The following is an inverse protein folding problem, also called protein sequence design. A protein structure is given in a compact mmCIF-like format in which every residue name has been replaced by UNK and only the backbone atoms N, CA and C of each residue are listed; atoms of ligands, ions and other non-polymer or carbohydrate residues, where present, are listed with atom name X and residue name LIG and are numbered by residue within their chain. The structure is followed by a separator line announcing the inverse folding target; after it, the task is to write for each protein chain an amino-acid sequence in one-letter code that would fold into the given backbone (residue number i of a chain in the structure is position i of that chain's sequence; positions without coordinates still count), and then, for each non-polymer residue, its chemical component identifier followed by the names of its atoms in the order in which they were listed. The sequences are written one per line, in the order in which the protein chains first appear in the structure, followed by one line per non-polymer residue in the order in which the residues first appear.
data_IF_077130602387
#
_entry.id   IF_077130602387
#
_cell.length_a   1.000
_cell.length_b   1.000
_cell.length_c   1.000
_cell.angle_alpha   90.00
_cell.angle_beta   90.00
_cell.angle_gamma   90.00
#
_symmetry.space_group_name_H-M   'P 1'
#
loop_
_entity.id
_entity.type
_entity.pdbx_description
1 polymer ?
#
# COMPACT_ATOMS: atom_id res chain seq x y z
N UNK A 1 21.25 -63.97 24.94
CA UNK A 1 21.68 -62.40 23.84
C UNK A 1 20.75 -62.64 22.53
N UNK A 2 19.70 -61.24 22.94
CA UNK A 2 19.14 -60.87 21.52
C UNK A 2 19.60 -59.79 20.68
N UNK A 3 19.39 -60.97 19.42
CA UNK A 3 20.24 -59.95 18.18
C UNK A 3 18.99 -58.28 18.05
N UNK A 4 19.21 -57.47 18.20
CA UNK A 4 18.34 -56.54 17.65
C UNK A 4 18.44 -56.17 16.27
N UNK A 5 17.64 -56.51 15.10
CA UNK A 5 17.53 -56.08 13.83
C UNK A 5 17.90 -54.48 13.88
N UNK A 6 18.30 -54.45 12.52
CA UNK A 6 18.80 -52.95 11.89
C UNK A 6 17.67 -52.33 11.59
N UNK A 7 17.22 -50.97 11.71
CA UNK A 7 16.52 -50.07 11.48
C UNK A 7 16.54 -49.76 9.99
N UNK A 8 15.71 -49.56 9.51
CA UNK A 8 15.76 -49.15 7.89
C UNK A 8 16.17 -47.16 7.80
N UNK A 9 16.89 -47.29 6.94
CA UNK A 9 17.70 -45.69 6.44
C UNK A 9 16.78 -45.28 5.72
N UNK A 10 15.76 -44.04 6.40
CA UNK A 10 15.21 -43.04 5.55
C UNK A 10 16.02 -42.45 4.44
N UNK A 11 15.61 -42.89 3.29
CA UNK A 11 16.32 -41.67 1.85
C UNK A 11 15.92 -40.51 1.96
N UNK A 12 17.42 -39.66 2.07
CA UNK A 12 16.98 -37.97 2.09
C UNK A 12 15.79 -37.30 1.09
N UNK A 13 14.99 -36.50 1.77
CA UNK A 13 13.70 -35.79 1.00
C UNK A 13 14.59 -35.00 0.05
N UNK A 14 14.34 -34.96 -0.68
CA UNK A 14 14.84 -34.50 -1.93
C UNK A 14 14.43 -32.16 -1.93
N UNK A 15 16.10 -31.91 -1.55
CA UNK A 15 15.93 -30.47 -1.29
C UNK A 15 14.96 -29.84 -2.74
N UNK A 16 13.97 -29.06 -2.23
CA UNK A 16 13.28 -28.38 -2.56
C UNK A 16 14.06 -26.99 -3.51
N UNK A 17 13.92 -26.92 -4.80
CA UNK A 17 14.71 -25.62 -5.04
C UNK A 17 14.43 -24.46 -4.82
N UNK A 18 15.46 -23.86 -4.19
CA UNK A 18 14.71 -22.32 -3.78
C UNK A 18 14.72 -21.61 -4.76
N UNK A 19 13.35 -21.33 -5.02
CA UNK A 19 12.70 -20.10 -6.15
C UNK A 19 13.61 -18.74 -5.76
N UNK A 20 14.63 -18.33 -6.68
CA UNK A 20 15.51 -17.54 -6.55
C UNK A 20 14.61 -16.48 -6.15
N UNK A 21 14.55 -15.45 -4.98
CA UNK A 21 14.16 -14.75 -4.43
C UNK A 21 14.68 -13.46 -5.49
N UNK A 22 14.03 -13.24 -6.03
CA UNK A 22 13.96 -11.47 -6.03
C UNK A 22 13.72 -10.68 -5.25
N UNK A 23 15.04 -10.13 -5.14
CA UNK A 23 15.36 -8.69 -4.37
C UNK A 23 13.65 -7.82 -4.52
N UNK A 24 12.77 -7.14 -3.45
CA UNK A 24 12.27 -6.65 -3.33
C UNK A 24 12.23 -5.67 -3.63
N UNK A 25 11.22 -4.58 -4.06
CA UNK A 25 11.24 -3.27 -5.08
C UNK A 25 11.45 -2.36 -3.41
N UNK A 26 10.35 -3.24 -2.82
CA UNK A 26 9.99 -2.19 -1.14
C UNK A 26 10.27 -3.21 0.28
N UNK A 27 11.01 -3.05 1.07
CA UNK A 27 10.95 -3.95 2.16
C UNK A 27 10.79 -2.95 3.47
N UNK A 28 9.71 -3.23 4.21
CA UNK A 28 9.35 -2.32 5.51
C UNK A 28 9.56 -3.63 6.44
N UNK A 29 10.33 -2.78 7.81
CA UNK A 29 10.73 -3.45 8.44
C UNK A 29 10.52 -2.83 10.00
N UNK A 30 9.83 -3.39 10.95
CA UNK A 30 9.63 -2.69 11.56
C UNK A 30 9.22 -1.08 12.10
N UNK A 31 8.63 -0.49 10.92
CA UNK A 31 8.13 0.88 10.50
C UNK A 31 6.93 1.19 12.06
N UNK A 32 7.52 2.31 12.64
CA UNK A 32 6.58 2.83 13.70
C UNK A 32 7.07 4.24 13.53
N UNK A 33 5.91 4.92 13.52
CA UNK A 33 5.80 6.63 13.60
C UNK A 33 4.68 7.05 14.61
N UNK A 34 6.00 7.70 15.61
CA UNK A 34 4.62 8.46 16.56
C UNK A 34 4.87 10.00 16.72
N UNK A 35 3.86 10.86 16.94
CA UNK A 35 3.78 12.12 17.19
C UNK A 35 3.98 12.00 18.53
N UNK A 36 4.83 13.42 18.70
CA UNK A 36 4.83 14.36 19.84
C UNK A 36 3.92 15.28 19.77
N UNK A 37 2.85 15.56 20.71
CA UNK A 37 1.60 16.16 21.18
C UNK A 37 2.28 17.12 22.29
N UNK A 38 1.75 18.32 21.95
CA UNK A 38 1.76 19.25 23.08
C UNK A 38 1.07 18.62 24.11
N UNK A 39 1.56 19.04 25.67
CA UNK A 39 1.50 18.08 26.61
C UNK A 39 1.96 17.11 26.93
N UNK A 40 3.46 16.47 26.38
CA UNK A 40 3.85 15.64 26.10
C UNK A 40 3.26 14.08 26.13
N UNK A 41 2.27 14.15 25.10
CA UNK A 41 1.52 13.40 25.17
C UNK A 41 1.96 12.48 23.51
N UNK A 42 2.02 11.42 23.26
CA UNK A 42 2.38 10.69 22.35
C UNK A 42 1.32 9.85 21.80
N UNK A 43 1.17 10.24 20.51
CA UNK A 43 -0.08 9.32 19.23
C UNK A 43 1.36 8.20 18.61
N UNK A 44 1.28 7.11 18.87
CA UNK A 44 1.28 5.62 18.05
C UNK A 44 0.65 5.59 16.33
N UNK A 45 0.99 6.09 15.77
CA UNK A 45 0.12 6.68 14.28
C UNK A 45 0.50 5.18 13.76
N UNK A 46 1.43 4.91 13.50
CA UNK A 46 2.29 3.61 13.01
C UNK A 46 2.84 2.48 13.88
N UNK A 47 2.54 1.44 14.22
CA UNK A 47 3.57 0.45 14.76
C UNK A 47 4.04 -0.77 14.74
N UNK A 48 4.79 -0.92 14.75
CA UNK A 48 5.83 -2.18 13.90
C UNK A 48 5.34 -2.93 12.65
N UNK A 49 5.14 -1.97 11.08
CA UNK A 49 4.82 -2.22 10.12
C UNK A 49 5.74 -2.96 9.37
N UNK A 50 5.42 -4.31 8.81
CA UNK A 50 6.00 -5.24 8.28
C UNK A 50 5.15 -6.10 6.78
N UNK A 51 5.99 -5.42 6.07
CA UNK A 51 5.70 -6.13 4.57
C UNK A 51 7.06 -5.79 3.51
N UNK A 52 6.67 -6.30 2.30
CA UNK A 52 7.13 -6.54 1.30
C UNK A 52 6.55 -6.10 -0.03
N UNK A 53 7.29 -5.36 -0.85
CA UNK A 53 6.46 -5.35 -2.42
C UNK A 53 7.16 -5.75 -3.48
N UNK A 54 7.37 -6.82 -3.72
CA UNK A 54 7.92 -7.49 -4.71
C UNK A 54 7.81 -6.55 -6.53
N UNK A 55 8.66 -6.86 -6.91
CA UNK A 55 8.61 -6.41 -8.79
C UNK A 55 7.33 -7.32 -9.16
N UNK A 56 6.76 -6.37 -9.94
CA UNK A 56 5.51 -7.07 -10.74
C UNK A 56 4.36 -7.26 -10.11
N UNK A 57 4.17 -6.83 -8.42
CA UNK A 57 2.97 -6.87 -7.76
C UNK A 57 2.44 -5.65 -7.62
N UNK A 58 1.42 -5.53 -7.38
CA UNK A 58 0.43 -4.46 -6.30
C UNK A 58 0.11 -5.25 -5.19
N UNK A 59 0.66 -4.61 -3.90
CA UNK A 59 0.33 -4.96 -2.78
C UNK A 59 -1.11 -3.81 -2.14
N UNK A 60 -2.10 -4.17 -2.18
CA UNK A 60 -3.06 -2.99 -1.65
C UNK A 60 -2.99 -3.10 -0.04
N UNK A 61 -2.60 -1.75 0.55
CA UNK A 61 -3.25 -1.82 2.03
C UNK A 61 -4.57 -1.01 2.53
N UNK A 62 -5.01 -1.92 2.94
CA UNK A 62 -6.38 -1.57 3.25
C UNK A 62 -6.84 -1.46 4.61
N UNK A 63 -8.23 -0.60 4.88
CA UNK A 63 -8.24 -0.25 6.76
C UNK A 63 -9.25 0.70 6.94
N UNK A 64 -10.12 1.09 7.77
CA UNK A 64 -10.51 1.92 8.02
C UNK A 64 -9.86 3.23 8.26
N UNK A 65 -10.91 4.88 7.85
CA UNK A 65 -9.79 5.85 7.52
C UNK A 65 -9.62 6.14 9.08
N UNK A 66 -8.45 6.80 9.08
CA UNK A 66 -7.80 6.72 10.53
C UNK A 66 -6.88 5.81 10.84
N UNK A 67 -7.07 4.93 10.34
CA UNK A 67 -5.60 3.66 10.94
C UNK A 67 -4.45 3.88 10.49
N UNK A 68 -4.02 4.82 9.83
CA UNK A 68 -2.79 5.12 9.76
C UNK A 68 -2.01 5.18 8.53
N UNK A 69 -2.89 4.56 7.45
CA UNK A 69 -1.77 4.23 5.95
C UNK A 69 -1.19 5.54 5.37
N UNK A 70 -2.35 6.66 5.27
CA UNK A 70 -1.38 7.78 4.86
C UNK A 70 -0.33 8.34 5.68
N UNK A 71 -0.41 8.19 7.22
CA UNK A 71 1.26 8.30 7.68
C UNK A 71 2.14 7.53 7.05
N UNK A 72 1.76 6.23 6.82
CA UNK A 72 2.98 5.34 6.51
C UNK A 72 2.94 5.71 5.12
N UNK A 73 2.07 6.56 4.11
CA UNK A 73 2.67 6.96 3.16
C UNK A 73 3.97 7.92 3.06
N UNK A 74 3.46 9.17 4.12
CA UNK A 74 4.22 9.98 4.99
C UNK A 74 5.34 9.75 5.05
N UNK A 75 5.47 8.38 5.50
CA UNK A 75 6.69 8.25 5.92
C UNK A 75 7.94 7.85 4.89
N UNK A 76 6.97 6.85 4.07
CA UNK A 76 7.94 6.58 2.80
C UNK A 76 8.14 7.38 1.51
N UNK A 77 8.15 8.85 1.92
CA UNK A 77 7.89 9.90 1.43
C UNK A 77 8.85 11.15 1.84
N UNK A 78 8.89 10.57 3.15
CA UNK A 78 9.96 11.74 3.64
C UNK A 78 8.79 12.92 4.21
N UNK A 79 7.76 12.78 4.25
CA UNK A 79 6.80 14.09 4.35
C UNK A 79 6.28 14.48 5.34
N UNK A 80 7.14 13.49 6.81
CA UNK A 80 6.09 13.89 7.86
C UNK A 80 6.53 15.12 8.60
N UNK A 81 5.96 15.48 9.34
CA UNK A 81 6.09 16.76 10.40
C UNK A 81 7.00 16.51 11.13
N UNK A 82 7.68 17.66 11.84
CA UNK A 82 9.28 17.52 12.15
C UNK A 82 8.89 17.41 13.84
N UNK A 83 7.55 17.30 14.49
CA UNK A 83 7.06 16.62 15.50
C UNK A 83 6.94 15.46 15.54
N UNK A 84 7.49 14.71 14.16
CA UNK A 84 7.13 12.74 14.20
C UNK A 84 8.36 12.32 14.85
N UNK A 85 8.05 10.85 15.12
CA UNK A 85 9.08 10.35 15.15
C UNK A 85 9.14 8.92 14.71
N UNK A 86 10.58 8.26 13.54
CA UNK A 86 10.27 7.24 13.19
C UNK A 86 11.40 5.78 13.78
N UNK A 87 11.03 4.41 13.85
CA UNK A 87 12.40 3.63 14.11
C UNK A 87 11.57 2.81 13.19
N UNK A 88 11.95 1.53 13.05
CA UNK A 88 13.00 0.57 11.84
C UNK A 88 13.19 0.70 10.72
N UNK A 89 13.19 0.23 9.56
CA UNK A 89 13.60 0.37 8.26
C UNK A 89 12.93 0.37 7.11
N UNK A 90 12.69 1.33 6.39
CA UNK A 90 12.54 1.08 5.34
C UNK A 90 13.25 1.22 3.90
N UNK A 91 13.49 -0.13 3.08
CA UNK A 91 14.59 -0.36 2.00
C UNK A 91 13.66 -0.59 0.74
N UNK A 92 14.44 0.63 -0.09
CA UNK A 92 13.83 0.75 -1.50
C UNK A 92 15.16 0.54 -2.21
N UNK A 93 15.27 -0.39 -2.62
CA UNK A 93 16.52 -1.25 -3.60
C UNK A 93 17.27 -1.26 -1.99
N UNK A 94 18.33 -0.49 -2.07
CA UNK A 94 19.31 -0.31 -0.67
C UNK A 94 19.46 0.87 0.15
N UNK A 95 18.41 1.70 -0.14
CA UNK A 95 18.33 2.65 0.05
C UNK A 95 17.41 2.47 1.23
N UNK A 96 17.74 3.12 2.44
CA UNK A 96 17.06 3.28 3.43
C UNK A 96 16.44 4.36 3.76
N UNK A 97 15.18 4.23 3.30
CA UNK A 97 14.25 5.55 3.49
C UNK A 97 14.40 6.56 4.84
N UNK A 98 14.31 5.66 5.74
CA UNK A 98 13.93 6.09 7.36
C UNK A 98 15.71 7.12 7.52
N UNK A 99 16.29 6.57 6.94
CA UNK A 99 17.61 7.25 7.39
C UNK A 99 18.15 8.43 6.30
N UNK A 100 17.47 8.49 5.38
CA UNK A 100 17.35 9.64 4.39
C UNK A 100 17.52 11.06 4.31
N UNK A 101 18.03 11.40 4.43
CA UNK A 101 17.89 13.17 4.31
C UNK A 101 17.33 13.75 3.20
N UNK A 102 16.29 15.02 3.85
CA UNK A 102 16.04 15.95 2.36
C UNK A 102 16.11 16.19 0.81
N UNK A 103 17.65 16.31 1.06
CA UNK A 103 18.21 16.61 -0.07
C UNK A 103 18.09 15.29 -0.89
N UNK A 104 18.46 14.05 -0.44
CA UNK A 104 18.24 12.85 -0.59
C UNK A 104 16.80 12.30 -0.82
N UNK A 105 15.88 12.88 -0.46
CA UNK A 105 14.49 12.89 -0.72
C UNK A 105 13.86 13.72 -2.21
N UNK A 106 14.51 14.54 -2.07
CA UNK A 106 13.92 15.66 -3.19
C UNK A 106 15.10 15.54 -4.58
N UNK A 107 16.06 14.90 -4.67
CA UNK A 107 16.75 14.80 -5.88
C UNK A 107 16.84 13.09 -6.59
N UNK A 108 16.57 12.25 -5.34
CA UNK A 108 16.80 11.37 -6.16
C UNK A 108 15.70 9.72 -5.49
N UNK A 109 14.74 10.60 -4.29
CA UNK A 109 13.51 9.26 -4.18
C UNK A 109 12.40 9.96 -4.93
N UNK A 110 11.64 11.18 -4.29
CA UNK A 110 10.64 11.73 -4.98
C UNK A 110 10.56 12.42 -6.49
N UNK A 111 9.66 11.42 -7.20
CA UNK A 111 9.23 11.25 -9.11
C UNK A 111 10.11 10.55 -9.35
N UNK A 112 11.84 10.12 -9.16
CA UNK A 112 12.69 9.12 -10.01
C UNK A 112 12.57 7.67 -9.08
N UNK A 113 12.57 7.04 -7.40
CA UNK A 113 12.54 5.99 -7.26
C UNK A 113 11.17 5.64 -6.63
N UNK A 114 10.46 6.76 -6.23
CA UNK A 114 8.78 6.95 -6.02
C UNK A 114 8.11 7.79 -6.48
N UNK A 115 6.76 7.58 -7.60
CA UNK A 115 6.18 8.28 -8.27
C UNK A 115 4.83 8.22 -6.97
N UNK A 116 3.79 9.20 -7.15
CA UNK A 116 3.39 9.56 -5.88
C UNK A 116 1.82 10.07 -6.93
N UNK A 117 0.93 9.19 -6.66
CA UNK A 117 -0.85 9.61 -7.09
C UNK A 117 -1.44 10.07 -5.66
N UNK A 118 -2.01 11.46 -5.51
CA UNK A 118 -2.60 11.39 -3.73
C UNK A 118 -3.47 11.34 -3.78
N UNK A 119 -3.99 11.49 -2.91
CA UNK A 119 -5.36 11.46 -2.05
C UNK A 119 -6.31 12.53 -2.73
N UNK A 120 -5.37 13.76 -2.66
CA UNK A 120 -6.44 15.10 -3.93
C UNK A 120 -5.37 15.78 -4.52
N UNK A 121 -6.10 14.91 -5.79
CA UNK A 121 -4.96 15.52 -6.95
C UNK A 121 -5.02 17.13 -7.19
N UNK A 122 -6.22 17.94 -6.48
CA UNK A 122 -6.18 19.79 -6.88
C UNK A 122 -5.17 20.11 -6.11
N UNK A 123 -4.91 19.81 -4.88
CA UNK A 123 -4.08 20.32 -3.74
C UNK A 123 -2.73 20.04 -4.01
N UNK A 124 -2.02 19.04 -5.00
CA UNK A 124 -0.87 18.49 -5.35
C UNK A 124 -0.93 19.03 -7.40
N UNK A 125 -1.91 19.58 -7.26
CA UNK A 125 -1.83 20.63 -8.51
C UNK A 125 -1.38 21.98 -8.68
N UNK A 126 -0.08 22.70 -9.04
CA UNK A 126 -0.34 24.13 -8.81
C UNK A 126 -1.42 24.65 -9.52
N UNK A 127 -1.84 25.62 -9.06
CA UNK A 127 -3.43 26.26 -9.98
C UNK A 127 -3.12 27.36 -10.22
N UNK A 128 -1.99 28.31 -10.32
CA UNK A 128 -1.27 29.03 -11.68
C UNK A 128 -0.66 28.40 -12.52
N UNK A 129 -0.77 27.17 -13.13
CA UNK A 129 -0.16 26.97 -14.18
C UNK A 129 -1.35 25.94 -14.99
N UNK A 130 -0.92 25.92 -16.10
CA UNK A 130 -1.78 25.02 -16.57
C UNK A 130 -1.28 23.34 -17.17
N UNK A 131 -2.12 22.43 -16.59
CA UNK A 131 -1.34 20.76 -16.84
C UNK A 131 -0.14 20.74 -17.75
N UNK A 132 -0.52 21.22 -18.86
CA UNK A 132 1.27 20.80 -20.01
C UNK A 132 2.28 21.58 -19.48
N UNK A 133 2.05 22.51 -18.57
CA UNK A 133 3.30 23.36 -18.21
C UNK A 133 3.90 22.70 -17.07
N UNK A 134 3.04 22.29 -16.02
CA UNK A 134 3.69 20.83 -14.97
C UNK A 134 4.04 19.93 -15.96
N UNK A 135 3.26 19.06 -16.64
CA UNK A 135 3.64 18.01 -17.11
C UNK A 135 5.15 18.38 -17.84
N UNK A 136 5.71 19.35 -19.06
CA UNK A 136 6.93 19.50 -19.40
C UNK A 136 8.00 19.63 -18.40
N UNK A 137 7.30 20.54 -17.17
CA UNK A 137 9.02 20.69 -16.30
C UNK A 137 8.89 19.45 -15.57
N UNK A 138 7.59 18.47 -14.78
CA UNK A 138 8.47 17.41 -14.52
C UNK A 138 8.69 16.58 -15.57
N UNK A 139 8.87 16.23 -16.88
CA UNK A 139 9.58 15.60 -18.08
C UNK A 139 11.08 15.80 -18.34
N UNK A 140 10.71 17.73 -18.26
CA UNK A 140 12.79 18.19 -18.01
C UNK A 140 13.39 18.10 -16.68
N UNK A 141 12.85 17.77 -15.46
CA UNK A 141 13.42 17.37 -14.36
C UNK A 141 13.63 15.34 -14.54
N UNK A 142 12.32 15.15 -14.89
CA UNK A 142 12.92 13.67 -14.26
C UNK A 142 13.30 12.48 -15.49
N UNK A 143 13.52 12.96 -16.45
CA UNK A 143 13.46 12.06 -17.73
C UNK A 143 15.08 12.24 -18.40
N UNK A 144 15.24 13.81 -18.31
CA UNK A 144 16.87 14.24 -18.98
C UNK A 144 16.43 14.23 -20.59
N UNK A 145 15.00 14.41 -20.74
CA UNK A 145 14.54 14.71 -22.39
C UNK A 145 15.41 16.35 -22.89
N UNK A 146 16.19 15.70 -24.03
CA UNK A 146 16.89 16.65 -24.79
C UNK A 146 16.48 16.44 -26.21
N UNK A 147 16.34 17.96 -26.68
CA UNK A 147 15.62 18.47 -28.44
C UNK A 147 14.59 19.48 -28.01
N UNK A 148 14.64 20.60 -26.74
CA UNK A 148 13.87 21.42 -26.84
C UNK A 148 12.44 21.47 -26.79
N UNK A 149 11.74 22.57 -26.61
CA UNK A 149 10.24 22.96 -26.36
C UNK A 149 9.49 21.63 -27.21
N UNK A 150 9.91 21.19 -28.46
CA UNK A 150 9.21 20.32 -28.87
C UNK A 150 8.94 19.51 -28.59
N UNK A 151 10.08 18.59 -28.29
CA UNK A 151 10.30 16.98 -27.39
C UNK A 151 9.99 16.96 -26.34
N UNK A 152 9.66 18.09 -25.16
CA UNK A 152 9.09 18.28 -24.21
C UNK A 152 7.89 18.36 -23.59
N UNK A 153 7.46 18.70 -24.70
CA UNK A 153 5.43 19.02 -25.39
C UNK A 153 5.02 17.40 -26.08
N UNK A 154 5.78 16.46 -26.21
CA UNK A 154 5.76 15.74 -27.28
C UNK A 154 5.65 14.57 -25.90
N UNK A 155 7.07 14.86 -25.03
CA UNK A 155 6.90 13.81 -23.99
C UNK A 155 5.62 14.11 -22.78
N UNK A 156 5.65 15.17 -22.95
CA UNK A 156 4.33 15.95 -21.73
C UNK A 156 2.65 15.07 -22.07
N UNK A 157 2.67 15.03 -23.92
CA UNK A 157 1.52 14.41 -24.52
C UNK A 157 1.25 13.25 -23.88
N UNK A 158 2.41 12.26 -24.31
CA UNK A 158 2.71 11.12 -24.12
C UNK A 158 2.41 10.55 -22.58
N UNK A 159 2.75 11.69 -21.78
CA UNK A 159 2.48 11.30 -20.05
C UNK A 159 1.26 11.53 -19.89
N UNK A 160 0.28 12.24 -20.49
CA UNK A 160 -1.05 12.30 -20.40
C UNK A 160 -1.79 11.72 -21.11
N UNK A 161 -1.19 10.78 -22.20
CA UNK A 161 -1.58 10.28 -22.78
C UNK A 161 -2.29 8.56 -21.76
N UNK A 162 -0.95 8.47 -21.28
CA UNK A 162 -0.51 6.78 -20.20
C UNK A 162 -1.51 7.10 -18.82
N UNK A 163 -1.99 8.07 -19.20
CA UNK A 163 -3.46 8.50 -17.57
C UNK A 163 -4.73 8.77 -18.36
N UNK A 164 -4.77 8.43 -19.58
CA UNK A 164 -6.27 8.84 -20.06
C UNK A 164 -6.77 10.90 -19.93
N UNK A 165 -5.66 11.50 -20.21
CA UNK A 165 -5.68 12.27 -19.57
C UNK A 165 -6.03 13.38 -21.29
N UNK A 166 -7.34 13.54 -21.38
CA UNK A 166 -7.67 14.33 -22.92
C UNK A 166 -6.76 15.67 -23.48
N UNK A 167 -6.36 15.26 -24.61
CA UNK A 167 -4.99 16.13 -24.66
C UNK A 167 -6.08 17.59 -24.71
N UNK A 168 -7.26 17.95 -25.24
CA UNK A 168 -7.67 18.48 -25.21
C UNK A 168 -7.76 19.66 -24.26
N UNK A 169 -7.66 19.17 -22.90
CA UNK A 169 -7.92 19.55 -22.08
C UNK A 169 -6.43 20.40 -21.12
N UNK A 170 -5.17 20.04 -21.98
CA UNK A 170 -3.97 19.75 -21.28
C UNK A 170 -3.40 21.47 -20.97
N UNK A 171 -4.16 22.26 -22.05
CA UNK A 171 -3.54 23.79 -21.83
C UNK A 171 -4.93 24.57 -20.63
N UNK A 172 -5.71 23.44 -19.74
CA UNK A 172 -6.34 24.47 -18.76
C UNK A 172 -5.50 24.05 -17.40
N UNK A 173 -6.03 24.94 -15.83
CA UNK A 173 -5.48 25.04 -15.12
C UNK A 173 -6.45 24.18 -13.75
N UNK A 174 -5.62 23.71 -13.23
CA UNK A 174 -6.21 22.35 -12.47
C UNK A 174 -7.87 23.07 -11.54
N UNK A 175 -8.26 24.50 -11.70
CA UNK A 175 -9.36 25.41 -10.94
C UNK A 175 -10.45 24.66 -12.35
N UNK A 176 -9.69 24.74 -13.74
CA UNK A 176 -10.94 24.27 -14.51
C UNK A 176 -11.16 22.69 -15.17
N UNK A 177 -10.91 22.07 -14.04
CA UNK A 177 -10.87 20.46 -13.90
C UNK A 177 -12.27 20.19 -12.92
N UNK A 178 -12.67 18.89 -13.80
CA UNK A 178 -13.50 18.23 -13.14
C UNK A 178 -12.55 17.19 -12.05
N UNK A 179 -13.01 16.60 -10.68
CA UNK A 179 -12.11 16.10 -9.86
C UNK A 179 -11.65 14.68 -10.46
N UNK A 180 -12.18 14.00 -11.97
CA UNK A 180 -11.61 12.85 -12.56
C UNK A 180 -10.71 13.37 -13.54
N UNK A 181 -11.15 15.15 -14.08
CA UNK A 181 -9.71 15.72 -14.79
C UNK A 181 -8.27 15.54 -14.01
N UNK A 182 -8.85 16.03 -12.65
CA UNK A 182 -7.51 16.53 -11.83
C UNK A 182 -6.61 15.16 -11.38
N UNK A 183 -7.52 14.23 -10.99
CA UNK A 183 -6.93 12.85 -10.68
C UNK A 183 -6.07 12.51 -11.77
N UNK A 184 -7.05 12.00 -13.12
CA UNK A 184 -5.52 11.76 -14.57
C UNK A 184 -4.70 12.86 -14.43
N UNK A 185 -4.62 14.30 -14.28
CA UNK A 185 -3.50 14.85 -14.66
C UNK A 185 -2.30 14.32 -13.83
N UNK A 186 -2.70 14.38 -12.25
CA UNK A 186 -2.09 14.16 -11.49
C UNK A 186 -1.16 12.30 -11.43
N UNK A 187 -2.08 11.55 -12.10
CA UNK A 187 -1.69 10.33 -12.25
C UNK A 187 -0.89 10.66 -13.56
N UNK A 188 -1.22 11.29 -14.19
CA UNK A 188 0.18 11.24 -15.56
C UNK A 188 1.32 12.05 -14.85
N UNK A 189 1.31 12.95 -14.29
CA UNK A 189 2.84 13.10 -13.18
C UNK A 189 3.67 12.55 -12.74
N UNK A 190 2.41 11.53 -12.23
CA UNK A 190 3.44 10.26 -11.29
C UNK A 190 3.78 9.49 -12.25
N UNK A 191 3.39 9.37 -13.74
CA UNK A 191 4.02 8.13 -14.33
C UNK A 191 4.96 8.71 -15.17
N UNK A 192 5.14 10.05 -14.99
CA UNK A 192 6.96 10.59 -16.09
C UNK A 192 7.47 9.73 -15.74
N UNK A 193 8.28 9.61 -14.61
CA UNK A 193 9.37 9.12 -13.97
C UNK A 193 9.51 7.70 -14.22
N UNK A 194 8.86 6.50 -14.65
CA UNK A 194 8.68 5.47 -14.52
C UNK A 194 9.35 5.09 -13.43
N UNK A 195 9.08 5.36 -12.65
CA UNK A 195 9.68 5.20 -10.96
C UNK A 195 9.65 3.48 -10.32
N UNK A 196 10.30 2.71 -10.10
CA UNK A 196 10.16 1.45 -9.57
C UNK A 196 9.20 0.92 -9.20
N UNK A 197 9.03 2.17 -8.09
CA UNK A 197 7.60 2.15 -6.79
C UNK A 197 6.46 3.30 -7.05
N UNK A 198 5.56 2.68 -7.06
CA UNK A 198 4.29 3.69 -7.55
C UNK A 198 3.84 3.49 -5.78
N UNK A 199 3.50 4.63 -5.76
CA UNK A 199 2.84 4.61 -4.52
C UNK A 199 1.38 5.54 -4.98
N UNK A 200 0.18 5.29 -4.65
CA UNK A 200 -1.36 5.52 -4.74
C UNK A 200 -1.98 5.65 -3.77
N UNK A 201 -2.20 7.06 -2.93
CA UNK A 201 -3.03 7.36 -1.83
C UNK A 201 -3.94 7.53 -2.20
N UNK A 202 -5.57 6.83 -1.86
CA UNK A 202 -6.68 6.47 -2.15
C UNK A 202 -6.65 7.20 -3.47
N UNK A 203 -6.83 6.52 -4.97
CA UNK A 203 -6.55 6.92 -6.16
C UNK A 203 -7.81 6.74 -6.39
N UNK A 204 -8.63 6.65 -6.21
CA UNK A 204 -10.38 6.24 -6.85
C UNK A 204 -11.05 7.20 -5.90
N UNK A 205 -11.10 8.01 -4.79
CA UNK A 205 -11.82 8.55 -4.27
C UNK A 205 -12.44 9.82 -5.18
N UNK A 206 -13.68 9.90 -4.89
CA UNK A 206 -14.61 11.29 -5.37
C UNK A 206 -14.45 10.59 -6.92
N UNK A 207 -14.33 9.53 -7.99
CA UNK A 207 -14.67 8.93 -9.00
C UNK A 207 -15.60 8.32 -8.83
N UNK A 208 -16.41 8.38 -10.13
CA UNK A 208 -17.42 7.18 -10.57
C UNK A 208 -17.14 6.16 -10.75
N UNK A 209 -17.89 5.12 -10.78
CA UNK A 209 -17.42 3.95 -11.16
C UNK A 209 -16.46 3.13 -12.33
N UNK A 210 -16.94 3.85 -13.96
CA UNK A 210 -16.17 3.66 -14.69
C UNK A 210 -15.15 4.45 -14.76
N UNK A 211 -14.74 5.57 -13.97
CA UNK A 211 -13.83 6.05 -13.79
C UNK A 211 -12.74 5.40 -12.85
N UNK A 212 -13.16 4.96 -11.57
CA UNK A 212 -12.63 4.08 -10.99
C UNK A 212 -11.69 2.89 -11.65
N UNK A 213 -12.69 2.16 -12.19
CA UNK A 213 -11.99 1.14 -12.95
C UNK A 213 -11.14 1.09 -13.94
N UNK A 214 -10.93 2.62 -14.69
CA UNK A 214 -10.01 2.84 -15.71
C UNK A 214 -8.93 3.52 -15.11
N UNK A 215 -9.27 3.64 -13.81
CA UNK A 215 -7.98 4.32 -13.19
C UNK A 215 -6.97 2.92 -12.29
N UNK A 216 -7.70 2.76 -11.91
CA UNK A 216 -6.97 0.82 -11.45
C UNK A 216 -6.35 0.26 -12.18
N UNK A 217 -7.05 0.41 -13.29
CA UNK A 217 -6.27 -0.84 -14.51
C UNK A 217 -5.40 0.10 -15.10
N UNK A 218 -5.45 1.26 -15.04
CA UNK A 218 -3.66 2.15 -15.63
C UNK A 218 -2.87 1.80 -14.55
N UNK A 219 -2.34 1.87 -13.55
CA UNK A 219 -2.16 2.01 -12.29
C UNK A 219 -1.52 0.23 -12.37
N UNK A 220 -2.63 -0.58 -12.36
CA UNK A 220 -1.60 -2.02 -12.69
C UNK A 220 -0.67 -1.72 -14.11
N UNK A 221 -1.25 -1.28 -15.41
CA UNK A 221 -0.53 -1.85 -16.43
C UNK A 221 0.93 -0.79 -16.42
N UNK A 222 0.77 -0.08 -15.40
CA UNK A 222 2.42 0.43 -15.46
C UNK A 222 2.89 -0.16 -14.84
N UNK A 223 2.61 -1.18 -13.53
CA UNK A 223 3.29 -2.29 -12.91
C UNK A 223 3.54 -3.40 -14.00
N UNK A 224 2.81 -3.77 -14.86
CA UNK A 224 3.25 -5.38 -15.72
C UNK A 224 4.01 -4.88 -17.11
N UNK A 225 4.05 -3.43 -17.55
CA UNK A 225 4.59 -3.06 -18.35
C UNK A 225 6.14 -2.47 -18.46
N UNK A 226 7.08 -2.93 -17.20
CA UNK A 226 8.17 -2.66 -17.24
C UNK A 226 8.45 -4.08 -16.06
N UNK A 227 9.74 -4.51 -16.43
CA UNK A 227 10.70 -5.23 -15.57
C UNK A 227 11.07 -4.42 -14.30
N UNK A 228 10.93 -5.03 -12.84
CA UNK A 228 11.61 -4.34 -11.80
C UNK A 228 10.18 -3.00 -11.42
N UNK A 229 9.49 -2.93 -11.51
CA UNK A 229 8.17 -2.16 -11.29
C UNK A 229 7.33 -2.45 -9.80
N UNK A 230 6.74 -1.89 -9.16
CA UNK A 230 5.92 -2.16 -7.87
C UNK A 230 5.07 -1.24 -8.18
N UNK A 231 3.32 -1.66 -6.98
CA UNK A 231 2.56 -0.42 -6.85
C UNK A 231 2.19 -0.88 -5.38
N UNK A 232 2.78 0.20 -4.62
CA UNK A 232 1.70 0.36 -3.38
C UNK A 232 0.74 0.88 -3.03
N UNK A 233 -0.74 0.78 -3.41
CA UNK A 233 -2.44 1.27 -3.34
C UNK A 233 -2.80 1.29 -1.93
N UNK A 234 -2.99 2.24 -1.40
CA UNK A 234 -3.37 2.66 -0.37
C UNK A 234 -5.14 3.16 -0.80
N UNK A 235 -6.04 2.12 -0.10
CA UNK A 235 -7.26 2.67 -0.54
C UNK A 235 -8.36 1.63 1.12
N UNK A 236 -9.49 2.30 1.01
CA UNK A 236 -11.15 1.74 1.80
C UNK A 236 -12.08 1.46 0.26
N UNK A 237 -11.45 1.57 -0.92
CA UNK A 237 -12.22 0.85 -1.72
C UNK A 237 -11.98 -0.65 -2.45
N UNK A 238 -12.18 -1.41 -1.34
CA UNK A 238 -12.21 -3.38 -1.42
C UNK A 238 -12.52 -3.62 -3.20
N UNK A 239 -13.36 -3.45 -3.73
CA UNK A 239 -13.46 -3.63 -5.43
C UNK A 239 -12.73 -3.18 -6.15
N UNK A 240 -11.89 -1.70 -5.64
CA UNK A 240 -10.88 -1.46 -6.87
C UNK A 240 -9.55 -2.52 -5.73
N UNK A 241 -9.22 -2.67 -5.06
CA UNK A 241 -8.17 -2.90 -4.19
C UNK A 241 -8.24 -5.17 -4.90
N UNK A 242 -9.45 -5.76 -5.00
CA UNK A 242 -10.32 -7.15 -5.13
C UNK A 242 -9.69 -7.02 -7.06
N UNK A 243 -9.82 -5.78 -7.50
CA UNK A 243 -9.37 -5.46 -9.43
C UNK A 243 -8.16 -6.19 -9.67
N UNK A 244 -6.88 -5.26 -8.70
CA UNK A 244 -5.87 -4.84 -9.11
C UNK A 244 -4.52 -5.63 -8.01
N UNK A 245 -5.25 -5.70 -7.03
CA UNK A 245 -3.70 -6.50 -6.08
C UNK A 245 -3.54 -7.81 -6.38
N UNK A 246 -2.24 -7.97 -6.05
CA UNK A 246 -1.75 -9.87 -5.85
C UNK A 246 -2.12 -9.67 -4.49
N UNK A 247 -1.68 -9.24 -3.84
CA UNK A 247 -1.84 -9.36 -2.36
C UNK A 247 -2.37 -8.26 -1.70
N UNK A 248 -3.23 -8.69 -0.35
CA UNK A 248 -3.66 -7.67 0.67
C UNK A 248 -2.59 -7.28 2.08
N UNK A 249 -2.41 -5.54 2.59
CA UNK A 249 -2.51 -5.51 3.89
C UNK A 249 -3.35 -4.98 4.67
N UNK A 250 -3.62 -5.51 5.53
CA UNK A 250 -5.07 -4.90 6.06
C UNK A 250 -4.37 -4.22 7.34
N UNK A 251 -4.88 -3.34 7.47
CA UNK A 251 -4.09 -1.83 8.71
C UNK A 251 -5.27 -1.95 9.39
N UNK A 252 -5.06 -1.76 10.93
CA UNK A 252 -5.85 -1.65 11.81
C UNK A 252 -5.40 -0.91 13.04
N UNK A 253 -5.67 0.09 13.66
CA UNK A 253 -5.02 0.90 14.86
C UNK A 253 -3.34 1.10 14.80
N UNK A 254 -3.28 1.22 13.57
CA UNK A 254 -1.72 1.64 12.96
C UNK A 254 -0.82 0.24 13.15
N UNK A 255 -1.50 -1.02 12.88
CA UNK A 255 -0.23 -2.04 12.88
C UNK A 255 -1.10 -2.75 11.67
N UNK A 256 -0.29 -3.92 10.94
CA UNK A 256 -0.81 -4.58 10.08
C UNK A 256 -0.95 -5.65 10.52
N UNK A 257 -2.40 -5.95 10.29
CA UNK A 257 -3.03 -6.92 10.96
C UNK A 257 -3.40 -8.59 10.31
N UNK A 258 -3.55 -8.20 9.45
CA UNK A 258 -2.84 -9.41 8.16
C UNK A 258 -2.51 -8.98 6.58
N UNK A 259 -1.45 -10.25 6.24
CA UNK A 259 -1.29 -10.05 5.31
C UNK A 259 -1.30 -11.37 4.02
N UNK A 260 -2.21 -11.36 3.20
CA UNK A 260 -2.96 -12.09 2.14
C UNK A 260 -2.65 -12.33 0.98
N UNK A 261 -2.61 -13.40 0.02
CA UNK A 261 -2.97 -13.16 -1.38
C UNK A 261 -4.08 -13.02 -1.51
N UNK A 262 -4.83 -12.04 -2.17
CA UNK A 262 -5.65 -11.21 -2.88
C UNK A 262 -7.11 -12.36 -2.93
N UNK A 263 -6.22 -13.10 -4.09
CA UNK A 263 -7.51 -14.51 -4.50
C UNK A 263 -7.44 -15.27 -3.38
N UNK A 264 -7.34 -15.56 -2.12
CA UNK A 264 -7.45 -16.01 -0.90
C UNK A 264 -8.20 -15.49 -0.57
N UNK A 265 -8.06 -13.78 0.21
CA UNK A 265 -8.34 -12.54 0.51
C UNK A 265 -10.00 -12.63 0.19
N UNK A 266 -10.54 -12.16 -1.46
CA UNK A 266 -11.44 -11.94 -1.66
C UNK A 266 -12.44 -13.49 -1.91
N UNK A 267 -11.62 -14.36 -2.16
CA UNK A 267 -12.21 -15.59 -2.34
C UNK A 267 -12.24 -17.02 -1.29
N UNK A 268 -12.08 -17.85 -1.34
CA UNK A 268 -12.05 -19.27 -0.22
C UNK A 268 -10.59 -19.58 -0.06
N UNK A 269 -10.13 -19.78 1.05
CA UNK A 269 -11.23 -19.41 2.77
C UNK A 269 -11.74 -17.90 2.56
N UNK A 270 -11.26 -17.19 2.42
CA UNK A 270 -11.27 -15.78 2.65
C UNK A 270 -10.58 -14.99 3.40
N UNK A 271 -10.44 -14.08 4.61
CA UNK A 271 -9.52 -13.46 5.38
C UNK A 271 -9.82 -14.12 6.83
N UNK A 272 -8.34 -14.45 7.15
CA UNK A 272 -8.16 -15.00 9.02
C UNK A 272 -8.53 -14.40 9.95
N UNK A 273 -8.00 -13.18 9.65
CA UNK A 273 -8.21 -11.74 11.06
C UNK A 273 -10.34 -11.87 10.83
N UNK A 274 -10.53 -11.44 12.20
CA UNK A 274 -11.91 -11.19 12.64
C UNK A 274 -12.40 -9.44 11.73
N UNK A 275 -11.62 -8.71 11.80
CA UNK A 275 -11.41 -7.37 11.77
C UNK A 275 -11.41 -6.82 10.04
N UNK A 276 -10.57 -8.19 9.19
CA UNK A 276 -10.32 -8.36 7.82
C UNK A 276 -11.88 -8.66 7.42
N UNK A 277 -12.26 -9.87 7.97
CA UNK A 277 -13.39 -10.54 7.53
C UNK A 277 -14.59 -9.56 7.66
N UNK A 278 -15.23 -8.85 9.30
CA UNK A 278 -16.09 -8.02 8.96
C UNK A 278 -15.51 -6.60 7.56
N UNK A 279 -14.80 -6.56 7.43
CA UNK A 279 -14.07 -5.93 6.38
C UNK A 279 -15.28 -6.06 5.26
N UNK A 280 -14.64 -7.15 4.91
CA UNK A 280 -15.72 -7.79 3.52
C UNK A 280 -17.12 -8.12 3.68
N UNK A 281 -18.17 -8.63 4.76
CA UNK A 281 -18.64 -8.76 5.13
C UNK A 281 -19.54 -7.47 4.94
N UNK A 282 -19.00 -5.86 5.43
CA UNK A 282 -19.62 -4.45 5.11
C UNK A 282 -20.19 -4.67 3.80
N UNK A 283 -19.46 -5.49 2.72
CA UNK A 283 -19.99 -4.73 1.43
C UNK A 283 -21.14 -5.54 0.60
N UNK A 284 -21.79 -4.28 -0.03
CA UNK A 284 -22.87 -4.40 -0.66
C UNK A 284 -23.80 -5.82 -0.60
N UNK A 285 -21.88 -6.58 -1.47
CA UNK A 285 -22.65 -7.34 -2.55
C UNK A 285 -22.55 -9.24 -1.93
N UNK A 286 -22.06 -8.65 -0.33
CA UNK A 286 -21.24 -9.46 0.56
C UNK A 286 -22.61 -9.71 1.44
N UNK A 287 -22.39 -10.12 2.75
CA UNK A 287 -23.88 -10.22 4.24
C UNK A 287 -24.00 -8.57 4.31
N UNK A 288 -23.58 -7.73 3.82
CA UNK A 288 -24.26 -6.13 4.34
C UNK A 288 -24.00 -5.83 5.41
N UNK A 289 -22.87 -6.50 6.18
CA UNK A 289 -23.11 -6.26 7.84
C UNK A 289 -22.09 -5.43 8.40
N UNK A 290 -21.95 -3.89 8.87
CA UNK A 290 -20.89 -3.21 9.18
C UNK A 290 -20.30 -4.25 10.21
N UNK A 291 -19.02 -3.71 10.31
CA UNK A 291 -18.10 -3.57 11.60
C UNK A 291 -18.59 -3.21 12.70
N UNK A 292 -18.88 -3.85 13.87
CA UNK A 292 -19.66 -2.86 15.37
C UNK A 292 -18.86 -2.39 15.94
N UNK A 293 -19.33 -1.10 16.06
CA UNK A 293 -18.73 -0.19 16.99
C UNK A 293 -17.95 0.75 16.15
N UNK A 294 -16.88 1.41 17.09
CA UNK A 294 -15.91 2.57 16.71
C UNK A 294 -14.67 1.99 16.31
N UNK A 295 -13.69 2.49 15.87
CA UNK A 295 -12.46 1.95 15.92
C UNK A 295 -11.81 2.83 17.19
N UNK A 296 -10.65 2.14 17.74
CA UNK A 296 -10.02 3.15 18.99
C UNK A 296 -9.26 4.25 18.31
N UNK A 297 -9.14 5.20 19.40
CA UNK A 297 -8.09 6.43 18.84
C UNK A 297 -6.74 6.06 18.99
N UNK A 298 -5.95 6.39 17.71
CA UNK A 298 -4.53 5.57 17.63
C UNK A 298 -3.41 6.70 19.03
N UNK A 299 -4.32 7.94 20.04
CA UNK A 299 -3.74 8.12 21.37
C UNK A 299 -4.39 7.72 22.26
N UNK A 300 -5.05 6.78 22.39
CA UNK A 300 -5.68 6.18 23.29
C UNK A 300 -5.91 4.31 22.99
N UNK A 301 -4.42 3.74 22.65
CA UNK A 301 -4.52 2.56 22.52
C UNK A 301 -4.65 1.56 23.61
N UNK A 302 -5.49 0.62 23.41
CA UNK A 302 -4.92 -0.59 24.70
C UNK A 302 -3.90 -1.13 24.49
N UNK A 303 -3.62 -1.63 25.65
CA UNK A 303 -2.29 -2.52 25.88
C UNK A 303 -2.39 -3.84 25.12
N UNK A 304 -3.31 -4.67 24.81
CA UNK A 304 -3.75 -5.74 24.19
C UNK A 304 -4.51 -5.61 22.43
N UNK A 305 -5.16 -6.10 22.01
CA UNK A 305 -5.53 -6.46 20.78
C UNK A 305 -6.21 -5.46 20.57
N UNK A 306 -6.31 -4.03 20.12
CA UNK A 306 -7.19 -3.34 19.78
C UNK A 306 -8.52 -3.74 18.95
N UNK A 307 -8.72 -4.50 18.37
CA UNK A 307 -9.75 -5.16 17.77
C UNK A 307 -10.53 -5.51 18.74
N UNK A 308 -10.57 -5.97 19.96
CA UNK A 308 -11.30 -6.52 20.70
C UNK A 308 -12.18 -6.31 21.16
N UNK A 309 -12.12 -5.09 21.41
CA UNK A 309 -13.65 -4.77 21.78
C UNK A 309 -14.95 -4.67 20.81
N UNK A 310 -14.52 -4.84 19.60
CA UNK A 310 -15.46 -4.99 18.26
C UNK A 310 -15.39 -6.36 17.93
N UNK A 311 -14.48 -7.34 18.39
CA UNK A 311 -14.40 -8.54 18.09
C UNK A 311 -15.36 -9.70 18.73
N UNK A 312 -16.24 -10.30 18.26
CA UNK A 312 -17.06 -11.25 18.24
C UNK A 312 -16.29 -13.01 18.65
N UNK A 313 -15.05 -12.64 18.73
CA UNK A 313 -13.98 -13.60 19.05
C UNK A 313 -13.00 -13.50 20.39
N UNK A 314 -13.71 -12.52 20.93
CA UNK A 314 -12.61 -11.92 21.84
C UNK A 314 -12.16 -12.58 22.97
N UNK A 315 -11.36 -13.05 23.75
CA UNK A 315 -11.50 -13.92 25.05
C UNK A 315 -10.24 -12.74 25.75
N UNK A 316 -9.91 -13.59 26.85
CA UNK A 316 -8.67 -13.18 27.94
C UNK A 316 -7.39 -12.82 27.53
N UNK A 317 -7.75 -14.21 26.03
CA UNK A 317 -5.91 -14.02 25.94
C UNK A 317 -5.58 -12.70 25.08
N UNK A 318 -6.97 -11.71 23.93
CA UNK A 318 -6.64 -10.77 23.84
C UNK A 318 -6.27 -9.62 24.34
N UNK A 319 -6.18 -9.52 26.05
CA UNK A 319 -5.39 -8.50 26.45
C UNK A 319 -4.16 -8.70 26.79
N UNK A 320 -3.30 -9.65 25.69
CA UNK A 320 -1.88 -8.85 25.36
C UNK A 320 -2.27 -9.24 23.86
N UNK A 321 -1.09 -8.09 23.16
CA UNK A 321 -0.76 -8.35 21.94
C UNK A 321 -0.62 -9.52 21.04
N UNK A 322 -1.06 -10.09 20.24
CA UNK A 322 -0.89 -10.86 19.85
C UNK A 322 0.39 -10.95 18.86
N UNK A 323 1.49 -12.29 18.78
CA UNK A 323 2.60 -12.09 17.83
C UNK A 323 2.98 -11.65 16.74
N UNK A 324 3.57 -11.00 16.47
CA UNK A 324 3.71 -9.78 15.36
C UNK A 324 4.56 -10.50 14.02
N UNK A 325 4.75 -12.08 14.32
CA UNK A 325 5.74 -12.82 12.98
C UNK A 325 4.37 -13.67 12.23
N UNK A 326 3.34 -13.40 12.40
CA UNK A 326 2.77 -14.14 11.41
C UNK A 326 1.87 -13.54 10.50
N UNK A 327 1.21 -14.13 9.33
CA UNK A 327 0.55 -13.80 7.79
C UNK A 327 -0.68 -12.88 8.68
N UNK A 328 -1.03 -13.01 10.35
CA UNK A 328 -2.42 -12.64 11.02
C UNK A 328 -2.06 -12.68 12.25
N UNK A 329 -2.33 -11.23 12.77
CA UNK A 329 -2.06 -10.79 14.08
C UNK A 329 -3.11 -11.23 14.92
N UNK A 330 -3.32 -12.64 15.25
CA UNK A 330 -5.02 -12.64 15.91
C UNK A 330 -4.52 -14.02 17.09
N UNK A 331 -4.87 -14.10 18.01
CA UNK A 331 -5.01 -15.04 18.86
C UNK A 331 -6.16 -16.00 18.12
N UNK A 332 -7.41 -15.71 17.80
CA UNK A 332 -8.25 -16.57 17.30
C UNK A 332 -8.33 -16.73 15.65
N UNK A 333 -7.58 -16.79 14.75
CA UNK A 333 -8.02 -16.06 13.61
C UNK A 333 -9.04 -17.61 12.99
N UNK A 334 -9.58 -17.21 12.00
CA UNK A 334 -10.44 -18.26 11.07
C UNK A 334 -9.59 -18.93 10.33
N UNK A 335 -9.68 -20.66 10.62
CA UNK A 335 -9.36 -21.16 9.87
C UNK A 335 -8.78 -21.25 8.50
N UNK A 336 -7.75 -22.57 8.11
CA UNK A 336 -7.18 -21.81 6.55
C UNK A 336 -7.64 -23.28 6.21
N UNK A 337 -8.12 -23.27 4.71
CA UNK A 337 -8.65 -24.98 4.91
C UNK A 337 -7.71 -25.85 4.76
N UNK A 338 -6.85 -25.93 4.59
CA UNK A 338 -5.85 -27.09 4.73
C UNK A 338 -5.74 -27.65 6.25
N UNK A 339 -6.17 -27.04 6.94
CA UNK A 339 -6.12 -27.43 8.51
C UNK A 339 -7.22 -28.49 9.00
N UNK A 340 -8.25 -28.61 7.86
CA UNK A 340 -9.59 -29.24 8.31
C UNK A 340 -9.43 -30.48 7.48
N UNK A 341 -8.26 -31.30 6.60
CA UNK A 341 -8.25 -32.32 6.32
C UNK A 341 -7.91 -33.74 7.12
N UNK A 342 -7.19 -32.36 8.31
CA UNK A 342 -5.52 -33.92 9.35
C UNK A 342 -6.93 -33.62 10.82
N UNK A 343 -8.40 -33.99 10.36
CA UNK A 343 -8.94 -34.14 11.45
C UNK A 343 -10.10 -34.84 11.65
N UNK A 344 -10.28 -35.34 10.19
CA UNK A 344 -11.08 -36.51 9.89
C UNK A 344 -10.85 -37.72 9.78
#
# INVERSE_FOLDING_TARGET
MTERAPVPSVPPVPSVPAVPSVSPVLSVHGLSVRFRMPGGRRVAAVTDARFDVAAGECLALIGESGCGKSVLASALLGLLPGNAQTAGRALLGDLDLLAADERTFARTVRGRLIGLVPQSPAAHLTPVRTVRSQLEETVAELTGVRGGRRALREAAEAAAARAAFPPDHLDRHPHELSGGLAQRAATALALVGDAPLLLADEPTTGLDRDLVDRTVDELRRHVDKGAGRALLMITHDLAAAERVADRIAVMYAGRIVELADARTFFGAPGPRHPYSRGLLDALPDRAFTPVPGLPPELGALPDGCAFAARCDRATDACAVLPPPHRAVACHHPHAALTEAVDRA
#
